data_IF_360944969275
#
_entry.id   IF_360944969275
#
_cell.length_a   1.000
_cell.length_b   1.000
_cell.length_c   1.000
_cell.angle_alpha   90.00
_cell.angle_beta   90.00
_cell.angle_gamma   90.00
#
_symmetry.space_group_name_H-M   'P 1'
#
loop_
_entity.id
_entity.type
_entity.pdbx_description
1 polymer ?
#
# COMPACT_ATOMS: atom_id res chain seq x y z
N UNK A 1 60.31 24.20 -28.44
CA UNK A 1 59.86 22.90 -29.74
C UNK A 1 59.25 23.67 -30.87
N UNK A 2 60.14 23.60 -31.99
CA UNK A 2 61.10 22.33 -32.67
C UNK A 2 61.94 23.51 -33.67
N UNK A 3 62.65 23.41 -34.43
CA UNK A 3 63.84 23.21 -33.94
C UNK A 3 64.84 23.94 -34.38
N UNK A 4 66.39 24.40 -33.84
CA UNK A 4 67.70 24.07 -34.60
C UNK A 4 68.40 23.30 -34.83
N UNK A 5 68.52 23.18 -36.55
CA UNK A 5 69.68 22.61 -37.45
C UNK A 5 69.71 23.35 -38.12
N UNK A 6 71.46 23.54 -37.93
CA UNK A 6 72.12 23.13 -39.00
C UNK A 6 73.83 22.69 -38.50
N UNK A 7 73.98 21.50 -37.86
CA UNK A 7 75.18 20.91 -37.44
C UNK A 7 75.87 19.93 -38.77
N UNK A 8 73.90 19.21 -39.25
CA UNK A 8 74.20 18.14 -40.09
C UNK A 8 74.44 18.16 -41.38
N UNK A 9 74.62 19.02 -41.98
CA UNK A 9 75.16 19.52 -43.28
C UNK A 9 76.54 19.15 -43.62
N UNK A 10 77.23 19.39 -42.83
CA UNK A 10 78.86 19.06 -42.66
C UNK A 10 79.16 17.30 -42.28
N UNK A 11 78.11 16.27 -42.78
CA UNK A 11 77.66 14.71 -43.44
C UNK A 11 77.86 14.45 -44.35
N UNK A 12 77.87 15.18 -44.86
CA UNK A 12 76.95 14.95 -46.42
C UNK A 12 77.91 15.40 -47.81
N UNK A 13 78.84 16.29 -47.27
CA UNK A 13 80.01 15.87 -48.75
C UNK A 13 81.20 15.26 -48.21
N UNK A 14 80.80 13.64 -48.90
CA UNK A 14 81.68 13.54 -49.68
C UNK A 14 82.79 11.83 -48.98
N UNK A 15 82.36 11.05 -49.15
CA UNK A 15 83.31 9.98 -49.13
C UNK A 15 84.38 9.56 -50.82
N UNK A 16 84.60 10.78 -50.80
CA UNK A 16 85.60 10.95 -52.09
C UNK A 16 87.36 10.86 -51.58
N UNK A 17 88.11 10.40 -50.65
CA UNK A 17 89.20 10.29 -50.35
C UNK A 17 89.32 8.65 -50.02
N UNK A 18 88.08 7.46 -50.34
CA UNK A 18 88.75 6.06 -50.62
C UNK A 18 89.52 5.81 -51.99
N UNK A 19 90.48 5.13 -51.99
CA UNK A 19 90.97 4.77 -53.29
C UNK A 19 90.95 3.65 -53.05
N UNK A 20 90.26 2.54 -53.90
CA UNK A 20 90.31 1.43 -53.44
C UNK A 20 91.54 0.09 -54.11
N UNK A 21 92.07 -0.74 -53.58
CA UNK A 21 93.21 -1.46 -53.87
C UNK A 21 92.64 -1.59 -55.31
N UNK A 22 92.87 -1.34 -56.53
CA UNK A 22 93.83 -1.89 -57.81
C UNK A 22 94.04 -0.67 -58.94
N UNK A 23 95.04 -0.62 -59.43
CA UNK A 23 95.83 0.01 -60.86
C UNK A 23 95.49 1.53 -61.05
N UNK A 24 96.92 2.11 -60.97
CA UNK A 24 97.60 3.39 -61.15
C UNK A 24 95.84 3.99 -61.94
N UNK A 25 95.39 5.43 -61.96
CA UNK A 25 95.62 6.72 -62.46
C UNK A 25 95.47 8.06 -61.75
N UNK A 26 96.36 8.73 -61.61
CA UNK A 26 95.96 10.59 -61.22
C UNK A 26 95.34 11.02 -60.67
N UNK A 27 95.94 11.94 -59.63
CA UNK A 27 95.59 12.79 -58.81
C UNK A 27 95.09 12.77 -57.44
N UNK A 28 95.86 11.99 -56.73
CA UNK A 28 95.70 12.20 -55.30
C UNK A 28 97.20 13.50 -54.93
N UNK A 29 96.49 14.38 -54.30
CA UNK A 29 97.49 15.14 -53.87
C UNK A 29 98.51 14.45 -52.72
N UNK A 30 99.50 14.96 -52.54
CA UNK A 30 100.60 14.46 -51.62
C UNK A 30 100.77 14.83 -50.45
N UNK A 31 100.77 14.68 -49.26
CA UNK A 31 101.09 15.07 -47.56
C UNK A 31 101.20 16.64 -48.10
N UNK A 32 102.07 17.33 -48.12
CA UNK A 32 102.96 18.39 -48.60
C UNK A 32 101.65 19.34 -49.00
N UNK A 33 101.49 18.93 -50.09
CA UNK A 33 100.29 19.61 -50.93
C UNK A 33 98.47 20.04 -50.01
N UNK A 34 98.56 18.44 -49.41
CA UNK A 34 97.23 19.03 -48.36
C UNK A 34 97.81 19.35 -47.06
N UNK A 35 98.87 19.73 -46.43
CA UNK A 35 99.10 20.72 -45.33
C UNK A 35 98.82 22.09 -46.18
N UNK A 36 99.77 22.29 -47.25
CA UNK A 36 99.73 23.94 -47.66
C UNK A 36 98.24 24.44 -48.22
N UNK A 37 97.05 23.70 -48.31
CA UNK A 37 95.94 23.35 -48.60
C UNK A 37 95.75 24.23 -47.23
N UNK A 38 95.39 23.34 -46.32
CA UNK A 38 95.37 23.81 -44.94
C UNK A 38 95.64 24.97 -44.45
N UNK A 39 96.61 25.22 -44.86
CA UNK A 39 97.08 26.80 -43.86
C UNK A 39 96.45 27.95 -45.10
N UNK A 40 96.67 27.53 -46.21
CA UNK A 40 95.44 28.42 -46.85
C UNK A 40 94.45 28.53 -46.79
N UNK A 41 93.83 27.77 -46.20
CA UNK A 41 92.53 27.76 -45.70
C UNK A 41 92.19 27.95 -44.37
N UNK A 42 92.91 28.06 -43.36
CA UNK A 42 92.99 28.68 -42.12
C UNK A 42 93.30 30.36 -42.50
N UNK A 43 94.39 30.52 -43.16
CA UNK A 43 94.47 32.24 -43.58
C UNK A 43 93.05 33.15 -43.50
N UNK A 44 92.20 32.33 -45.05
CA UNK A 44 91.41 32.84 -45.17
C UNK A 44 90.10 33.31 -44.54
N UNK A 45 90.15 31.75 -43.34
CA UNK A 45 89.26 31.78 -42.40
C UNK A 45 89.62 32.56 -41.27
N UNK A 46 90.93 33.08 -40.83
CA UNK A 46 91.27 33.96 -40.03
C UNK A 46 90.96 35.19 -40.72
N UNK A 47 91.08 35.18 -41.84
CA UNK A 47 90.46 37.05 -42.57
C UNK A 47 89.26 37.07 -42.75
N UNK A 48 88.32 36.00 -42.99
CA UNK A 48 87.00 35.94 -42.65
C UNK A 48 86.28 36.28 -41.56
N UNK A 49 87.39 35.78 -40.06
CA UNK A 49 86.67 36.26 -39.02
C UNK A 49 86.93 37.67 -38.55
N UNK A 50 88.46 38.03 -38.88
CA UNK A 50 88.71 39.68 -38.79
C UNK A 50 87.14 40.42 -39.48
N UNK A 51 86.92 39.85 -40.56
CA UNK A 51 85.77 41.27 -41.10
C UNK A 51 84.66 41.15 -40.43
N UNK A 52 84.20 39.46 -40.13
CA UNK A 52 82.92 39.46 -39.01
C UNK A 52 83.38 40.17 -38.29
N UNK A 53 84.07 40.23 -37.16
CA UNK A 53 84.18 41.05 -36.00
C UNK A 53 84.08 42.51 -36.48
N UNK A 54 84.75 43.06 -37.40
CA UNK A 54 84.46 44.53 -37.94
C UNK A 54 83.03 45.18 -37.77
N UNK A 55 82.44 43.86 -38.52
CA UNK A 55 81.21 44.00 -38.78
C UNK A 55 80.02 43.99 -37.98
N UNK A 56 80.12 43.46 -36.79
CA UNK A 56 79.72 43.47 -35.47
C UNK A 56 80.16 44.84 -34.70
N UNK A 57 81.31 44.92 -35.03
CA UNK A 57 81.64 46.60 -34.62
C UNK A 57 80.77 47.54 -34.97
N UNK A 58 80.69 47.22 -36.64
CA UNK A 58 79.74 48.39 -37.31
C UNK A 58 78.25 48.49 -36.68
N UNK A 59 77.85 47.05 -36.78
CA UNK A 59 76.53 47.32 -36.35
C UNK A 59 76.34 47.30 -34.92
N UNK A 60 77.13 47.30 -34.04
CA UNK A 60 76.75 47.75 -32.46
C UNK A 60 77.46 49.14 -32.62
N UNK A 61 78.11 49.94 -33.53
CA UNK A 61 78.03 51.59 -33.34
C UNK A 61 77.14 51.72 -34.11
N UNK A 62 76.53 51.02 -34.81
CA UNK A 62 75.02 51.77 -35.28
C UNK A 62 73.71 51.46 -34.24
N UNK A 63 73.67 50.52 -33.91
CA UNK A 63 73.26 50.22 -32.59
C UNK A 63 73.23 51.06 -31.36
N UNK A 64 74.17 51.38 -31.01
CA UNK A 64 73.86 52.70 -30.20
C UNK A 64 73.56 53.72 -30.97
N UNK A 65 73.94 54.19 -31.96
CA UNK A 65 73.55 55.27 -32.49
C UNK A 65 71.60 55.68 -32.71
N UNK A 66 70.93 54.44 -33.17
CA UNK A 66 70.11 53.98 -32.88
C UNK A 66 69.03 54.36 -31.55
N UNK A 67 69.98 53.45 -30.34
CA UNK A 67 69.44 53.57 -29.23
C UNK A 67 69.73 55.29 -28.38
N UNK A 68 70.72 56.14 -29.16
CA UNK A 68 70.80 57.29 -28.97
C UNK A 68 69.97 58.04 -29.24
N UNK A 69 68.88 57.82 -30.77
CA UNK A 69 67.53 58.33 -31.41
C UNK A 69 66.43 57.93 -30.53
N UNK A 70 66.70 56.91 -30.26
CA UNK A 70 65.17 56.43 -29.15
C UNK A 70 65.32 57.01 -28.06
N UNK A 71 66.65 57.21 -26.90
CA UNK A 71 66.53 57.83 -26.11
C UNK A 71 65.86 59.42 -25.65
N UNK A 72 65.56 60.18 -26.96
CA UNK A 72 65.33 61.24 -27.28
C UNK A 72 63.79 61.13 -27.34
N UNK A 73 62.96 60.34 -27.63
CA UNK A 73 61.60 60.63 -27.45
C UNK A 73 60.87 60.47 -25.94
N UNK A 74 60.38 61.50 -25.67
CA UNK A 74 59.98 61.45 -24.44
C UNK A 74 58.57 60.78 -24.23
N UNK A 75 58.33 59.87 -23.16
CA UNK A 75 57.40 58.83 -22.81
C UNK A 75 56.10 58.96 -23.50
N UNK A 76 55.31 58.41 -24.28
CA UNK A 76 54.07 58.64 -24.40
C UNK A 76 53.20 58.24 -23.45
N UNK A 77 52.06 58.91 -22.97
CA UNK A 77 51.61 58.43 -22.02
C UNK A 77 51.12 57.10 -21.37
N UNK A 78 50.60 56.41 -20.02
CA UNK A 78 50.57 55.09 -19.92
C UNK A 78 49.71 54.83 -20.35
N UNK A 79 49.93 53.49 -20.62
CA UNK A 79 48.90 52.29 -21.43
C UNK A 79 47.75 52.22 -20.50
N UNK A 80 46.76 52.49 -21.34
CA UNK A 80 45.03 52.62 -20.36
C UNK A 80 44.80 51.37 -19.70
N UNK A 81 44.36 51.34 -19.11
CA UNK A 81 44.57 49.49 -18.10
C UNK A 81 43.16 49.86 -17.34
N UNK A 82 42.21 48.99 -16.98
CA UNK A 82 40.92 48.94 -16.89
C UNK A 82 41.38 48.33 -15.40
N UNK A 83 40.46 48.73 -14.11
CA UNK A 83 40.56 48.34 -12.68
C UNK A 83 40.62 46.62 -12.48
N UNK A 84 41.50 46.46 -11.62
CA UNK A 84 41.36 44.77 -11.31
C UNK A 84 40.34 44.24 -10.84
N UNK A 85 39.62 43.28 -11.39
CA UNK A 85 38.94 42.56 -10.74
C UNK A 85 38.89 41.22 -9.93
N UNK A 86 37.96 41.32 -9.32
CA UNK A 86 38.19 40.18 -7.81
C UNK A 86 37.47 38.61 -7.86
N UNK A 87 37.53 37.59 -8.08
CA UNK A 87 36.43 36.44 -8.64
C UNK A 87 35.74 36.57 -7.28
N UNK A 88 34.54 36.08 -7.90
CA UNK A 88 33.15 36.34 -7.33
C UNK A 88 33.36 35.27 -6.45
N UNK A 89 32.27 35.50 -5.06
CA UNK A 89 32.44 34.54 -3.77
C UNK A 89 31.91 33.19 -4.51
N UNK A 90 32.18 32.12 -3.85
CA UNK A 90 32.21 31.03 -4.54
C UNK A 90 32.67 30.50 -5.83
N UNK A 91 32.99 31.42 -6.18
CA UNK A 91 33.89 31.11 -7.90
C UNK A 91 35.04 31.73 -8.44
N UNK A 92 35.59 31.80 -9.72
CA UNK A 92 36.74 31.64 -9.74
C UNK A 92 36.82 32.68 -10.89
N UNK A 93 38.08 32.93 -11.67
CA UNK A 93 38.38 34.51 -11.88
C UNK A 93 39.53 33.77 -13.16
N UNK A 94 39.45 33.94 -14.35
CA UNK A 94 40.35 33.61 -15.51
C UNK A 94 40.92 34.85 -15.99
N UNK A 95 42.14 34.88 -16.31
CA UNK A 95 43.24 36.06 -16.78
C UNK A 95 43.45 36.92 -15.91
N UNK A 96 45.00 37.33 -16.34
CA UNK A 96 45.40 38.30 -15.34
C UNK A 96 46.07 39.63 -15.61
N UNK A 97 45.22 39.89 -17.25
CA UNK A 97 45.32 40.74 -17.96
C UNK A 97 44.33 42.13 -17.57
N UNK A 98 44.50 43.60 -17.88
CA UNK A 98 43.83 44.61 -17.77
C UNK A 98 44.00 45.31 -18.68
N UNK A 99 44.88 45.22 -20.02
CA UNK A 99 44.84 46.23 -21.14
C UNK A 99 43.59 46.01 -22.23
N UNK A 100 44.04 47.07 -22.48
CA UNK A 100 42.81 47.17 -24.18
C UNK A 100 42.41 45.97 -24.91
N UNK A 101 40.87 45.22 -25.10
CA UNK A 101 40.72 44.00 -25.75
C UNK A 101 41.34 42.80 -25.07
N UNK A 102 41.61 43.03 -23.81
CA UNK A 102 42.06 41.83 -22.90
C UNK A 102 40.36 41.53 -22.27
N UNK A 103 39.88 39.86 -22.50
CA UNK A 103 38.64 39.69 -22.00
C UNK A 103 39.20 38.58 -20.68
N UNK A 104 38.37 39.21 -19.33
CA UNK A 104 38.53 38.07 -18.27
C UNK A 104 36.82 37.49 -18.11
N UNK A 105 37.34 36.38 -18.10
CA UNK A 105 35.95 35.20 -17.62
C UNK A 105 35.87 34.83 -16.17
N UNK A 106 34.72 34.46 -16.14
CA UNK A 106 34.40 33.63 -14.32
C UNK A 106 33.49 32.68 -14.55
N UNK A 107 33.90 31.62 -13.19
CA UNK A 107 32.82 30.65 -13.42
C UNK A 107 32.90 30.49 -12.25
N UNK A 108 31.44 29.53 -11.73
CA UNK A 108 31.13 29.84 -10.02
C UNK A 108 31.63 28.26 -10.05
N UNK A 109 31.48 27.94 -8.77
CA UNK A 109 31.91 26.20 -7.98
C UNK A 109 30.96 25.73 -7.79
N UNK A 110 31.11 24.57 -8.19
CA UNK A 110 29.84 23.58 -7.88
C UNK A 110 29.00 23.62 -7.07
N UNK A 111 27.43 23.30 -7.01
CA UNK A 111 26.58 24.41 -6.43
C UNK A 111 25.85 25.58 -6.26
N UNK A 112 26.51 26.04 -7.45
CA UNK A 112 26.55 27.67 -7.66
C UNK A 112 25.80 28.11 -9.18
N UNK A 113 25.28 28.53 -9.32
CA UNK A 113 24.79 29.18 -10.97
C UNK A 113 25.42 30.72 -10.93
N UNK A 114 25.97 30.90 -11.95
CA UNK A 114 26.44 32.53 -12.67
C UNK A 114 25.44 33.51 -12.79
N UNK A 115 25.09 34.44 -12.39
CA UNK A 115 24.08 35.09 -12.66
C UNK A 115 25.02 36.74 -12.82
N UNK A 116 24.67 37.29 -14.18
CA UNK A 116 25.79 38.29 -14.74
C UNK A 116 26.41 37.63 -15.97
N UNK A 117 27.45 38.61 -17.21
CA UNK A 117 27.64 37.79 -18.04
C UNK A 117 29.24 36.75 -17.54
N UNK A 118 29.73 35.66 -18.68
CA UNK A 118 30.34 35.23 -18.28
C UNK A 118 31.57 35.56 -18.53
N UNK A 119 32.03 36.95 -19.19
CA UNK A 119 33.10 37.25 -19.64
C UNK A 119 32.74 38.76 -19.97
N UNK A 120 33.95 39.76 -19.58
CA UNK A 120 33.94 40.73 -19.60
C UNK A 120 35.39 41.42 -20.44
N UNK A 121 35.38 42.70 -20.91
CA UNK A 121 36.27 42.93 -22.25
C UNK A 121 36.59 44.38 -21.81
N UNK A 122 37.96 44.84 -21.70
CA UNK A 122 38.57 46.24 -21.46
C UNK A 122 38.42 47.20 -22.66
N UNK A 123 37.94 48.00 -22.08
CA UNK A 123 37.50 49.30 -23.42
C UNK A 123 38.75 50.45 -23.32
N UNK A 124 38.90 50.79 -24.60
CA UNK A 124 39.91 51.99 -24.93
C UNK A 124 39.80 53.12 -23.88
N UNK A 125 38.37 53.09 -23.59
CA UNK A 125 37.97 54.42 -22.00
C UNK A 125 38.06 54.03 -20.62
N UNK A 126 38.74 52.72 -20.60
CA UNK A 126 39.33 52.04 -19.32
C UNK A 126 37.80 51.33 -18.47
N UNK A 127 37.03 50.99 -19.29
CA UNK A 127 35.96 50.50 -18.16
C UNK A 127 35.24 49.05 -18.95
N UNK A 128 34.92 48.15 -17.91
CA UNK A 128 34.37 47.02 -18.80
C UNK A 128 33.22 46.54 -19.22
N UNK A 129 33.21 45.87 -20.25
CA UNK A 129 32.00 46.20 -20.72
C UNK A 129 30.58 45.67 -20.62
N UNK A 130 30.99 44.89 -19.08
CA UNK A 130 29.68 44.54 -18.47
C UNK A 130 29.92 44.36 -16.67
N UNK A 131 28.76 44.43 -16.02
CA UNK A 131 29.04 44.11 -14.79
C UNK A 131 29.51 43.34 -14.19
N UNK A 132 30.28 42.99 -12.64
CA UNK A 132 30.88 42.29 -12.23
C UNK A 132 30.06 41.15 -11.53
N UNK A 133 29.62 39.52 -12.38
CA UNK A 133 29.00 38.91 -11.76
C UNK A 133 29.15 38.47 -10.60
N UNK A 134 28.02 37.81 -10.42
CA UNK A 134 28.01 37.13 -8.92
C UNK A 134 27.39 35.57 -8.91
N UNK A 135 27.68 34.32 -7.97
CA UNK A 135 27.61 33.23 -7.62
C UNK A 135 26.00 32.98 -6.76
N UNK A 136 24.82 32.54 -7.41
CA UNK A 136 23.78 32.32 -6.39
C UNK A 136 23.84 30.76 -6.35
N UNK A 137 23.71 30.31 -5.03
CA UNK A 137 23.38 28.78 -4.76
C UNK A 137 22.38 28.29 -5.49
N UNK A 138 22.58 27.27 -5.69
CA UNK A 138 21.59 26.18 -6.38
C UNK A 138 20.95 25.27 -5.55
N UNK A 139 20.15 25.75 -4.47
CA UNK A 139 19.27 24.72 -3.41
C UNK A 139 18.52 24.09 -4.37
N UNK A 140 18.27 22.83 -4.27
CA UNK A 140 17.43 21.95 -5.08
C UNK A 140 16.32 22.38 -4.00
N UNK A 141 16.18 22.24 -2.72
CA UNK A 141 14.53 22.53 -2.00
C UNK A 141 14.17 24.21 -2.01
N UNK A 142 14.71 24.96 -2.15
CA UNK A 142 14.60 26.28 -2.38
C UNK A 142 13.38 26.39 -3.18
N UNK A 143 13.31 25.39 -4.17
CA UNK A 143 11.62 25.72 -5.21
C UNK A 143 10.66 25.12 -4.46
N UNK A 144 10.98 24.70 -2.81
CA UNK A 144 10.14 23.63 -2.23
C UNK A 144 8.86 22.67 -3.03
N UNK A 145 9.85 21.96 -3.82
CA UNK A 145 9.53 20.69 -4.36
C UNK A 145 8.45 19.64 -3.97
N UNK A 146 9.03 19.65 -2.59
CA UNK A 146 7.24 18.26 -1.33
C UNK A 146 6.21 18.80 -1.22
N UNK A 147 5.90 18.39 -1.68
CA UNK A 147 4.23 18.70 -1.94
C UNK A 147 3.23 18.10 -0.14
N UNK A 148 2.31 19.06 -0.01
CA UNK A 148 1.36 18.20 0.91
C UNK A 148 1.80 17.83 2.34
N UNK A 149 2.93 19.16 2.30
CA UNK A 149 3.51 19.11 4.28
C UNK A 149 5.24 18.29 4.54
N UNK A 150 5.22 17.65 3.18
CA UNK A 150 6.65 16.77 3.20
C UNK A 150 7.64 17.89 3.48
N UNK A 151 8.42 17.32 3.95
CA UNK A 151 10.03 17.78 4.72
C UNK A 151 11.27 17.68 3.29
N UNK A 152 11.23 18.85 2.42
CA UNK A 152 12.17 18.52 1.64
C UNK A 152 13.70 18.86 2.45
N UNK A 153 14.63 17.52 2.24
CA UNK A 153 15.98 17.59 2.67
C UNK A 153 17.36 17.22 1.56
N UNK A 154 18.34 18.38 1.80
CA UNK A 154 19.17 17.95 0.49
C UNK A 154 20.41 16.77 0.67
N UNK A 155 20.37 16.34 -0.58
CA UNK A 155 21.56 15.03 -0.82
C UNK A 155 22.85 15.39 -1.62
N UNK A 156 23.33 14.33 -1.50
CA UNK A 156 24.84 14.98 -2.47
C UNK A 156 24.88 14.46 -3.61
N UNK A 157 23.96 15.24 -4.74
CA UNK A 157 23.49 15.09 -5.67
C UNK A 157 21.95 15.50 -6.78
N UNK A 158 20.89 15.32 -5.48
CA UNK A 158 19.69 15.38 -5.42
C UNK A 158 18.96 15.88 -4.41
N UNK A 159 18.06 16.74 -4.41
CA UNK A 159 16.84 16.39 -3.01
C UNK A 159 15.87 15.76 -2.62
N UNK A 160 15.89 14.62 -1.57
CA UNK A 160 14.17 13.68 -1.22
C UNK A 160 13.40 14.29 -0.09
N UNK A 161 12.49 14.08 -0.46
CA UNK A 161 11.30 14.43 0.55
C UNK A 161 11.10 13.38 1.48
N UNK A 162 11.37 13.85 2.87
CA UNK A 162 10.79 12.92 4.21
C UNK A 162 9.50 13.65 4.04
N UNK A 163 7.95 12.43 3.26
CA UNK A 163 6.61 12.44 4.02
C UNK A 163 5.98 12.37 4.84
N UNK A 164 5.03 13.22 5.84
CA UNK A 164 4.16 12.95 6.73
C UNK A 164 3.63 11.56 6.52
N UNK A 165 3.16 10.85 7.53
CA UNK A 165 2.06 9.61 7.66
C UNK A 165 0.99 10.08 7.03
N UNK A 166 0.58 8.91 6.30
CA UNK A 166 -0.67 8.66 4.95
C UNK A 166 0.33 9.32 3.86
N UNK A 167 1.24 9.48 3.00
CA UNK A 167 1.46 10.37 1.99
C UNK A 167 2.99 9.46 1.33
N UNK A 168 2.98 8.77 0.46
CA UNK A 168 3.56 8.77 -0.69
C UNK A 168 4.21 9.04 -2.02
N UNK A 169 5.61 8.83 -2.17
CA UNK A 169 5.68 9.27 -3.94
C UNK A 169 6.94 9.97 -3.26
N UNK A 170 7.96 10.27 -4.80
CA UNK A 170 8.99 11.20 -4.77
C UNK A 170 8.87 12.40 -3.96
N UNK A 171 7.81 13.66 -4.20
CA UNK A 171 7.36 14.22 -3.54
C UNK A 171 6.34 14.37 -2.85
N UNK A 172 6.13 13.70 -2.35
CA UNK A 172 4.84 13.32 -1.14
C UNK A 172 3.48 13.42 -1.97
N UNK A 173 3.39 13.12 -3.37
CA UNK A 173 1.97 13.83 -4.39
C UNK A 173 0.96 12.77 -4.35
N UNK A 174 1.27 11.18 -3.67
CA UNK A 174 0.21 10.44 -3.14
C UNK A 174 -0.32 10.61 -2.14
N UNK A 175 -1.10 9.85 -1.43
CA UNK A 175 -1.52 9.46 -0.25
C UNK A 175 -1.62 8.19 -0.28
N UNK A 176 -1.56 7.53 0.86
CA UNK A 176 -1.45 6.20 0.90
C UNK A 176 -2.67 5.78 1.13
N UNK A 177 -3.62 5.12 0.32
CA UNK A 177 -4.40 4.43 0.21
C UNK A 177 -4.69 3.29 1.55
N UNK A 178 -4.63 3.70 2.92
CA UNK A 178 -4.63 3.08 3.87
C UNK A 178 -5.67 2.54 4.20
N UNK A 179 -6.47 1.26 3.15
CA UNK A 179 -7.77 1.34 3.83
C UNK A 179 -8.11 1.27 5.18
N UNK A 180 -9.52 1.88 5.10
CA UNK A 180 -9.83 1.86 6.69
C UNK A 180 -11.00 1.05 7.21
N UNK A 181 -10.30 0.17 8.10
CA UNK A 181 -11.09 -1.64 7.79
C UNK A 181 -12.05 -1.17 8.56
N UNK A 182 -13.59 -1.03 8.20
CA UNK A 182 -14.69 -0.40 8.80
C UNK A 182 -15.45 -1.37 9.76
N UNK A 183 -14.69 -3.11 9.66
CA UNK A 183 -14.99 -3.91 10.12
C UNK A 183 -14.21 -3.81 12.11
N UNK A 184 -13.28 -3.18 12.01
CA UNK A 184 -12.73 -2.75 13.21
C UNK A 184 -13.37 -1.72 13.83
N UNK A 185 -13.84 -0.72 12.70
CA UNK A 185 -14.17 -0.09 13.28
C UNK A 185 -16.18 0.36 13.77
N UNK A 186 -16.42 -0.58 13.19
CA UNK A 186 -17.96 -0.82 13.90
C UNK A 186 -18.10 -1.72 14.50
N UNK A 187 -17.09 -2.99 14.74
CA UNK A 187 -17.05 -4.20 15.67
C UNK A 187 -16.83 -4.06 16.92
N UNK A 188 -16.79 -2.70 17.33
CA UNK A 188 -17.16 -2.62 18.70
C UNK A 188 -18.01 -2.19 19.55
N UNK A 189 -18.84 -2.59 20.83
CA UNK A 189 -19.86 -2.60 21.51
C UNK A 189 -20.69 -1.17 21.49
N UNK A 190 -20.05 -0.24 21.20
CA UNK A 190 -20.30 0.84 21.81
C UNK A 190 -21.26 1.50 20.44
N UNK A 191 -21.04 0.82 18.96
CA UNK A 191 -21.68 1.25 17.64
C UNK A 191 -23.18 0.48 17.39
N UNK A 192 -23.67 1.15 16.15
CA UNK A 192 -24.15 0.25 15.67
C UNK A 192 -23.80 -1.00 14.90
N UNK A 193 -24.37 -2.34 14.96
CA UNK A 193 -24.08 -3.36 14.60
C UNK A 193 -23.62 -3.20 12.88
N UNK A 194 -22.65 -3.22 11.89
CA UNK A 194 -22.58 -2.90 10.87
C UNK A 194 -23.43 -3.98 9.67
N UNK A 195 -22.88 -5.34 10.22
CA UNK A 195 -23.38 -6.40 9.25
C UNK A 195 -24.13 -6.98 10.60
N UNK A 196 -25.11 -8.30 9.84
CA UNK A 196 -26.16 -8.70 10.73
C UNK A 196 -25.07 -9.91 11.45
N UNK A 197 -24.38 -10.38 10.48
CA UNK A 197 -23.25 -11.49 11.34
C UNK A 197 -22.23 -10.93 10.77
N UNK A 198 -21.07 -11.71 9.82
CA UNK A 198 -19.78 -11.32 9.85
C UNK A 198 -19.53 -10.38 9.25
N UNK A 199 -18.58 -9.76 9.22
CA UNK A 199 -17.94 -8.30 8.28
C UNK A 199 -16.87 -8.75 7.77
N UNK A 200 -16.40 -8.74 6.69
CA UNK A 200 -15.30 -8.92 5.52
C UNK A 200 -14.83 -7.40 5.10
N UNK A 201 -13.94 -6.86 5.46
CA UNK A 201 -12.62 -5.51 5.07
C UNK A 201 -12.13 -6.30 3.51
N UNK A 202 -12.12 -5.10 2.84
CA UNK A 202 -12.04 -4.83 1.75
C UNK A 202 -11.60 -3.53 0.88
N UNK A 203 -10.56 -3.61 -0.03
CA UNK A 203 -9.67 -2.61 -0.40
C UNK A 203 -10.63 -1.44 -0.63
N UNK A 204 -10.68 -0.38 -0.47
CA UNK A 204 -11.67 0.48 -0.09
C UNK A 204 -12.97 0.56 0.30
N UNK A 205 -13.69 -0.41 1.00
CA UNK A 205 -15.18 -0.74 1.75
C UNK A 205 -15.22 -1.91 2.50
N UNK A 206 -16.07 -2.74 2.88
CA UNK A 206 -16.49 -3.57 3.33
C UNK A 206 -17.39 -4.52 2.49
N UNK A 207 -17.96 -5.95 2.93
CA UNK A 207 -18.71 -6.67 2.64
C UNK A 207 -19.50 -7.31 3.83
N UNK A 208 -20.69 -7.26 3.71
CA UNK A 208 -21.48 -8.69 5.21
C UNK A 208 -21.35 -9.83 3.93
N UNK A 209 -21.64 -10.74 5.08
CA UNK A 209 -21.19 -12.10 4.71
C UNK A 209 -22.25 -12.70 5.20
N UNK A 210 -23.07 -14.03 5.43
CA UNK A 210 -23.97 -14.78 6.02
C UNK A 210 -23.22 -16.41 6.18
N UNK A 211 -23.22 -16.53 7.35
CA UNK A 211 -23.62 -17.63 7.38
C UNK A 211 -24.05 -19.16 6.65
N UNK A 212 -23.20 -20.21 7.00
CA UNK A 212 -24.38 -20.94 5.77
C UNK A 212 -25.78 -21.41 6.18
N UNK A 213 -26.31 -21.85 4.88
CA UNK A 213 -27.78 -21.62 5.03
C UNK A 213 -28.72 -20.22 4.88
N UNK A 214 -28.28 -19.09 5.24
CA UNK A 214 -28.43 -17.88 4.97
C UNK A 214 -27.97 -17.25 3.75
N UNK A 215 -29.14 -16.19 3.29
CA UNK A 215 -28.63 -15.50 1.82
C UNK A 215 -28.83 -13.85 2.51
N UNK A 216 -28.03 -13.38 1.72
CA UNK A 216 -27.99 -12.07 2.12
C UNK A 216 -29.11 -11.22 1.03
N UNK A 217 -29.62 -9.90 2.18
CA UNK A 217 -30.68 -9.44 1.78
C UNK A 217 -30.37 -8.08 0.84
N UNK A 218 -31.71 -7.81 -0.02
CA UNK A 218 -31.52 -6.98 -1.14
C UNK A 218 -30.46 -5.40 -0.12
N UNK A 219 -30.23 -4.61 1.23
CA UNK A 219 -29.44 -4.40 1.87
C UNK A 219 -28.10 -4.21 2.11
N UNK A 220 -27.54 -5.76 1.50
CA UNK A 220 -26.29 -6.31 1.87
C UNK A 220 -25.98 -6.06 3.48
N UNK A 221 -26.46 -6.41 4.09
CA UNK A 221 -26.13 -6.23 5.77
C UNK A 221 -26.84 -7.36 6.29
N UNK A 222 -27.95 -7.43 5.84
CA UNK A 222 -29.16 -8.52 6.77
C UNK A 222 -28.52 -9.98 6.55
N UNK A 223 -29.20 -10.73 7.09
CA UNK A 223 -29.39 -12.20 6.57
C UNK A 223 -30.83 -12.96 7.00
N UNK A 224 -31.25 -13.64 5.75
CA UNK A 224 -32.53 -14.42 5.87
C UNK A 224 -32.25 -16.03 5.64
N UNK A 225 -32.85 -16.61 6.69
CA UNK A 225 -32.57 -18.23 6.26
C UNK A 225 -32.98 -18.59 4.76
N UNK A 226 -32.52 -19.79 4.72
CA UNK A 226 -32.92 -19.89 3.09
C UNK A 226 -34.11 -21.34 3.63
N UNK A 227 -35.02 -21.55 3.30
CA UNK A 227 -36.05 -21.66 3.50
C UNK A 227 -36.14 -23.09 2.35
N UNK A 228 -35.39 -24.50 3.35
CA UNK A 228 -35.22 -25.86 2.29
C UNK A 228 -36.32 -26.28 2.22
N UNK A 229 -37.18 -26.62 2.96
CA UNK A 229 -38.57 -26.76 2.84
C UNK A 229 -39.60 -26.53 1.49
N UNK A 230 -39.33 -25.08 1.58
CA UNK A 230 -40.22 -24.89 0.00
C UNK A 230 -39.51 -25.03 -1.51
N UNK A 231 -38.29 -26.07 -0.85
CA UNK A 231 -37.78 -25.97 -2.40
C UNK A 231 -38.38 -26.89 -3.04
N UNK A 232 -38.14 -27.35 -4.70
CA UNK A 232 -38.92 -28.02 -5.35
C UNK A 232 -38.58 -29.38 -5.13
N UNK A 233 -37.29 -29.41 -4.70
CA UNK A 233 -36.65 -30.98 -4.56
C UNK A 233 -36.96 -31.84 -3.19
N UNK A 234 -38.03 -33.12 -3.14
CA UNK A 234 -37.95 -33.52 -1.89
C UNK A 234 -36.78 -33.76 -0.81
N UNK A 235 -36.08 -33.29 -0.29
CA UNK A 235 -35.02 -33.10 0.68
C UNK A 235 -35.17 -34.43 1.56
N UNK A 236 -35.92 -34.54 2.11
CA UNK A 236 -36.08 -35.32 3.18
C UNK A 236 -36.83 -37.26 2.65
N UNK A 237 -36.61 -37.82 3.59
CA UNK A 237 -36.39 -38.88 3.08
C UNK A 237 -38.47 -39.42 2.89
N UNK A 238 -38.74 -40.17 1.93
CA UNK A 238 -40.31 -40.58 1.70
C UNK A 238 -40.95 -41.03 3.42
N UNK A 239 -41.98 -40.28 3.08
CA UNK A 239 -42.85 -40.22 4.66
C UNK A 239 -42.20 -39.58 5.72
N UNK A 240 -41.22 -38.49 5.20
CA UNK A 240 -40.99 -37.88 6.66
C UNK A 240 -41.58 -36.46 6.27
N UNK A 241 -41.50 -35.43 6.93
CA UNK A 241 -41.93 -33.95 7.03
C UNK A 241 -40.83 -33.21 7.36
N UNK A 242 -40.87 -32.46 6.20
CA UNK A 242 -39.65 -31.20 6.81
C UNK A 242 -39.95 -29.52 7.54
N UNK A 243 -38.94 -29.67 8.31
CA UNK A 243 -39.60 -28.51 9.49
C UNK A 243 -38.02 -27.75 8.87
N UNK A 244 -38.23 -26.36 8.41
CA UNK A 244 -37.32 -25.65 8.14
C UNK A 244 -36.53 -25.10 9.48
N UNK A 245 -35.48 -24.95 9.99
CA UNK A 245 -34.71 -24.60 11.12
C UNK A 245 -33.72 -23.63 10.60
N UNK A 246 -33.01 -22.54 11.81
CA UNK A 246 -32.38 -21.33 11.19
C UNK A 246 -31.25 -22.00 11.19
N UNK A 247 -30.64 -21.69 9.67
CA UNK A 247 -29.50 -22.35 8.85
C UNK A 247 -29.57 -23.46 8.37
N UNK A 248 -30.76 -24.45 8.33
CA UNK A 248 -30.95 -25.71 7.86
C UNK A 248 -32.37 -26.34 8.17
N UNK A 249 -32.44 -27.75 7.53
CA UNK A 249 -33.55 -28.34 7.61
C UNK A 249 -33.55 -30.13 8.45
N UNK A 250 -34.78 -29.95 9.34
CA UNK A 250 -35.08 -31.03 10.00
C UNK A 250 -35.58 -32.05 9.53
N UNK A 251 -35.74 -33.59 9.13
CA UNK A 251 -36.88 -34.28 8.56
C UNK A 251 -37.39 -35.38 10.17
N UNK A 252 -38.35 -35.16 10.22
CA UNK A 252 -38.95 -35.80 11.47
C UNK A 252 -40.09 -36.81 10.93
N UNK A 253 -40.47 -37.55 11.65
CA UNK A 253 -40.96 -38.41 11.56
C UNK A 253 -42.54 -38.73 12.84
N UNK A 254 -42.89 -37.53 13.50
CA UNK A 254 -43.53 -38.11 14.62
C UNK A 254 -44.06 -39.09 14.66
N UNK A 255 -44.00 -40.62 15.57
CA UNK A 255 -44.66 -41.44 15.64
C UNK A 255 -45.66 -41.47 16.66
N UNK A 256 -47.39 -41.69 17.28
CA UNK A 256 -48.06 -42.03 18.22
C UNK A 256 -47.42 -43.64 18.79
N UNK A 257 -47.65 -42.78 20.35
CA UNK A 257 -46.92 -43.79 21.40
C UNK A 257 -47.22 -45.65 20.75
N UNK A 258 -46.71 -45.99 21.58
CA UNK A 258 -47.46 -47.35 21.56
C UNK A 258 -47.95 -47.75 22.64
N UNK A 259 -49.15 -48.24 22.09
CA UNK A 259 -50.29 -48.78 22.64
C UNK A 259 -49.66 -49.56 24.14
N UNK A 260 -50.47 -49.46 25.17
CA UNK A 260 -50.22 -50.39 26.18
C UNK A 260 -51.67 -51.22 26.90
N UNK A 261 -51.88 -52.63 27.12
CA UNK A 261 -53.10 -52.90 26.76
C UNK A 261 -53.88 -52.70 26.19
N UNK A 262 -55.26 -52.63 26.28
CA UNK A 262 -55.98 -51.97 25.82
C UNK A 262 -56.31 -50.72 24.81
N UNK A 263 -55.29 -50.03 25.34
CA UNK A 263 -54.96 -48.79 24.75
C UNK A 263 -54.16 -48.83 23.83
N UNK A 264 -54.47 -48.09 22.61
CA UNK A 264 -53.97 -47.56 21.07
C UNK A 264 -54.41 -46.12 20.84
N UNK A 265 -53.71 -45.99 20.29
CA UNK A 265 -53.81 -44.26 19.59
C UNK A 265 -53.34 -44.94 17.57
N UNK A 266 -54.82 -43.67 17.38
CA UNK A 266 -54.95 -43.48 15.89
C UNK A 266 -53.87 -42.43 15.61
N UNK A 267 -53.31 -42.50 14.77
CA UNK A 267 -52.90 -41.03 14.00
C UNK A 267 -54.11 -40.35 12.83
N UNK A 268 -54.11 -39.25 13.53
CA UNK A 268 -55.67 -38.33 13.30
C UNK A 268 -54.95 -37.18 12.35
N UNK A 269 -53.48 -36.71 12.23
CA UNK A 269 -53.40 -36.13 11.03
C UNK A 269 -51.53 -36.15 11.22
N UNK A 270 -50.47 -35.45 10.21
CA UNK A 270 -49.28 -35.84 10.52
C UNK A 270 -48.70 -35.37 12.12
N UNK A 271 -49.42 -34.89 13.10
CA UNK A 271 -49.13 -34.07 13.81
C UNK A 271 -49.85 -34.38 14.93
N UNK A 272 -50.70 -35.61 15.18
CA UNK A 272 -52.03 -35.25 16.48
C UNK A 272 -52.39 -36.92 16.34
N UNK A 273 -52.25 -37.21 17.63
CA UNK A 273 -52.62 -38.69 17.92
C UNK A 273 -53.41 -38.78 18.66
N UNK A 274 -54.81 -39.09 18.26
CA UNK A 274 -56.12 -39.43 19.16
C UNK A 274 -56.08 -41.17 20.02
N UNK A 275 -56.54 -41.14 20.90
CA UNK A 275 -56.94 -42.49 21.86
C UNK A 275 -57.92 -43.40 21.33
N UNK A 276 -58.26 -44.27 21.00
CA UNK A 276 -59.26 -45.49 21.36
C UNK A 276 -59.92 -44.86 22.28
N UNK A 277 -61.53 -44.76 22.37
CA UNK A 277 -62.02 -44.68 23.37
C UNK A 277 -61.98 -45.73 24.46
N UNK A 278 -61.69 -45.39 25.73
CA UNK A 278 -61.27 -46.04 26.81
C UNK A 278 -62.68 -47.03 27.51
N UNK A 279 -62.80 -47.98 27.58
CA UNK A 279 -63.59 -48.83 28.91
C UNK A 279 -63.58 -47.84 30.17
N UNK A 280 -65.16 -47.30 30.89
CA UNK A 280 -65.17 -46.55 31.60
C UNK A 280 -64.83 -46.99 33.00
N UNK A 281 -64.32 -48.49 33.27
CA UNK A 281 -63.61 -48.81 34.40
C UNK A 281 -62.18 -48.89 34.44
N UNK A 282 -61.54 -49.03 33.50
CA UNK A 282 -60.17 -49.08 33.50
C UNK A 282 -59.22 -47.94 34.60
N UNK A 283 -59.39 -47.65 35.51
CA UNK A 283 -58.18 -46.46 35.96
C UNK A 283 -56.87 -46.53 35.22
N UNK A 284 -55.78 -47.22 34.37
CA UNK A 284 -54.73 -47.05 34.28
C UNK A 284 -55.30 -46.12 32.98
N UNK A 285 -55.84 -46.17 32.20
CA UNK A 285 -56.52 -46.12 30.65
C UNK A 285 -56.84 -44.33 31.44
N UNK A 286 -57.35 -44.17 32.20
CA UNK A 286 -58.44 -42.28 33.06
C UNK A 286 -56.54 -41.70 32.86
N UNK A 287 -55.52 -41.61 33.23
CA UNK A 287 -54.40 -41.43 33.30
C UNK A 287 -53.49 -40.95 32.11
N UNK A 288 -53.91 -41.77 31.06
CA UNK A 288 -53.07 -41.54 29.96
C UNK A 288 -53.35 -40.32 29.37
N UNK A 289 -52.89 -39.81 27.96
CA UNK A 289 -53.23 -38.58 27.45
C UNK A 289 -54.28 -38.99 26.53
N UNK A 290 -55.67 -38.20 26.39
CA UNK A 290 -56.93 -38.43 25.59
C UNK A 290 -56.25 -38.34 24.02
N UNK A 291 -55.49 -36.92 23.79
CA UNK A 291 -54.80 -36.79 22.24
C UNK A 291 -53.45 -36.07 22.50
N UNK A 292 -52.42 -36.63 21.99
CA UNK A 292 -51.04 -36.24 21.76
C UNK A 292 -50.88 -35.31 20.54
N UNK A 293 -50.48 -33.92 21.03
CA UNK A 293 -50.10 -33.42 19.78
C UNK A 293 -48.28 -33.35 19.27
N UNK A 294 -47.86 -33.02 19.14
CA UNK A 294 -46.73 -32.77 18.10
C UNK A 294 -46.43 -31.60 17.45
N UNK A 295 -45.54 -30.59 18.05
CA UNK A 295 -45.25 -29.10 18.06
C UNK A 295 -43.85 -28.47 17.62
N UNK A 296 -43.39 -28.18 16.24
CA UNK A 296 -41.82 -27.53 16.65
C UNK A 296 -41.70 -26.39 16.13
N UNK A 297 -40.60 -25.85 16.69
CA UNK A 297 -40.19 -24.49 16.47
C UNK A 297 -38.68 -23.95 16.49
N UNK A 298 -38.68 -23.42 15.99
CA UNK A 298 -36.62 -22.44 15.45
C UNK A 298 -36.49 -21.31 15.89
N UNK A 299 -35.74 -21.65 16.93
CA UNK A 299 -35.12 -19.94 17.02
C UNK A 299 -33.64 -19.62 17.28
N UNK A 300 -33.64 -18.81 17.31
CA UNK A 300 -31.83 -18.36 16.99
C UNK A 300 -31.26 -18.58 18.60
N UNK A 301 -30.05 -18.86 18.44
CA UNK A 301 -29.57 -19.27 19.92
C UNK A 301 -29.52 -17.71 20.69
N UNK A 302 -29.24 -18.03 22.41
CA UNK A 302 -29.00 -16.52 22.70
C UNK A 302 -29.99 -15.16 22.93
N UNK A 303 -31.45 -15.94 22.85
CA UNK A 303 -32.53 -14.99 22.63
C UNK A 303 -32.60 -13.97 24.28
N UNK A 304 -32.46 -12.69 23.95
CA UNK A 304 -33.50 -12.08 25.32
C UNK A 304 -34.62 -12.65 25.98
N UNK A 305 -33.90 -13.52 27.45
CA UNK A 305 -35.04 -13.45 28.32
C UNK A 305 -35.60 -12.73 29.24
N UNK A 306 -36.67 -12.55 29.47
CA UNK A 306 -37.82 -13.38 29.50
C UNK A 306 -38.62 -13.11 27.91
N UNK A 307 -39.01 -14.13 27.82
CA UNK A 307 -39.48 -14.32 26.33
C UNK A 307 -41.12 -15.00 25.80
N UNK A 308 -41.98 -14.55 25.67
CA UNK A 308 -42.98 -15.44 25.51
C UNK A 308 -42.99 -16.22 24.03
N UNK A 309 -42.84 -17.68 24.44
CA UNK A 309 -42.46 -18.51 23.02
C UNK A 309 -43.67 -18.77 22.00
N UNK A 310 -45.05 -19.21 22.89
CA UNK A 310 -46.18 -19.44 22.52
C UNK A 310 -47.24 -19.29 23.60
N UNK A 311 -48.36 -19.13 23.33
CA UNK A 311 -49.76 -19.14 24.04
C UNK A 311 -50.77 -19.76 23.66
N UNK A 312 -50.75 -20.88 24.53
CA UNK A 312 -52.11 -22.31 24.45
C UNK A 312 -53.41 -21.72 24.71
N UNK A 313 -54.44 -21.65 24.34
CA UNK A 313 -55.89 -21.64 24.56
C UNK A 313 -56.74 -22.79 24.58
N UNK A 314 -57.40 -23.01 25.53
CA UNK A 314 -58.55 -24.06 25.23
C UNK A 314 -59.60 -23.55 24.07
N UNK A 315 -59.72 -24.67 23.58
CA UNK A 315 -60.63 -24.78 22.21
C UNK A 315 -61.85 -24.34 22.45
N UNK A 316 -62.29 -23.00 22.68
CA UNK A 316 -63.29 -22.32 22.74
C UNK A 316 -64.48 -22.72 21.66
N UNK A 317 -65.13 -23.92 21.65
CA UNK A 317 -66.45 -23.10 20.78
C UNK A 317 -66.82 -22.18 20.86
N UNK A 318 -67.90 -21.63 19.61
CA UNK A 318 -68.03 -20.38 19.45
C UNK A 318 -69.71 -20.31 20.46
N UNK A 319 -69.35 -19.27 21.17
CA UNK A 319 -70.41 -19.10 22.12
C UNK A 319 -70.58 -19.86 23.39
N UNK A 320 -69.77 -20.70 23.91
CA UNK A 320 -70.03 -21.18 25.60
C UNK A 320 -68.57 -20.82 25.85
N UNK A 321 -68.61 -20.95 26.99
CA UNK A 321 -67.82 -20.51 27.74
C UNK A 321 -67.41 -21.97 28.60
N UNK A 322 -65.76 -22.29 28.01
CA UNK A 322 -65.16 -23.31 27.83
C UNK A 322 -64.93 -23.79 29.59
N UNK A 323 -64.87 -25.22 29.08
CA UNK A 323 -64.93 -25.51 31.28
C UNK A 323 -63.90 -25.53 32.11
N UNK A 324 -63.68 -25.28 33.27
CA UNK A 324 -62.89 -24.77 34.23
C UNK A 324 -61.19 -25.27 33.96
N UNK A 325 -60.08 -24.63 34.22
CA UNK A 325 -58.97 -24.79 34.02
C UNK A 325 -58.06 -25.72 33.56
N UNK A 326 -57.30 -25.52 32.71
CA UNK A 326 -56.02 -26.06 32.78
C UNK A 326 -55.11 -26.15 33.73
N UNK A 327 -54.66 -27.18 34.55
CA UNK A 327 -53.36 -27.36 34.94
C UNK A 327 -52.30 -27.36 33.85
N UNK A 328 -51.15 -26.76 34.20
CA UNK A 328 -50.12 -27.44 33.21
C UNK A 328 -48.80 -27.87 34.06
N UNK A 329 -48.28 -29.16 33.79
CA UNK A 329 -46.92 -29.35 34.07
C UNK A 329 -45.94 -29.81 33.48
N UNK A 330 -45.23 -29.06 33.69
CA UNK A 330 -43.64 -29.20 32.88
C UNK A 330 -43.26 -31.21 33.72
N UNK A 331 -43.32 -31.54 32.35
CA UNK A 331 -43.06 -33.25 32.65
C UNK A 331 -41.71 -33.70 31.93
N UNK A 332 -41.00 -34.34 32.11
CA UNK A 332 -39.56 -34.63 31.54
C UNK A 332 -38.74 -34.11 31.27
N UNK A 333 -37.68 -33.16 31.31
CA UNK A 333 -36.42 -32.41 31.44
C UNK A 333 -35.34 -31.78 32.26
N UNK A 334 -34.62 -32.24 31.97
CA UNK A 334 -33.56 -32.23 32.92
C UNK A 334 -33.66 -30.75 33.68
N UNK A 335 -34.23 -29.55 33.79
CA UNK A 335 -34.02 -28.58 34.00
C UNK A 335 -35.45 -27.79 33.70
N UNK A 336 -35.96 -27.56 34.68
CA UNK A 336 -37.40 -26.58 35.15
C UNK A 336 -36.48 -25.47 35.24
N UNK A 337 -35.54 -25.12 34.78
CA UNK A 337 -34.69 -23.77 34.67
C UNK A 337 -35.00 -22.98 33.79
N UNK A 338 -34.85 -23.35 32.63
CA UNK A 338 -35.00 -22.33 31.26
C UNK A 338 -36.72 -21.92 30.83
N UNK A 339 -37.50 -22.97 31.17
CA UNK A 339 -39.14 -23.29 30.83
C UNK A 339 -39.97 -22.50 32.28
N UNK A 340 -41.01 -21.47 32.26
CA UNK A 340 -41.88 -21.59 32.91
C UNK A 340 -43.35 -21.32 32.62
N UNK A 341 -44.22 -21.48 32.77
CA UNK A 341 -45.47 -21.35 32.48
C UNK A 341 -46.25 -21.15 33.32
N UNK A 342 -46.55 -19.65 32.57
CA UNK A 342 -47.67 -18.74 33.67
C UNK A 342 -49.34 -18.79 32.53
N UNK A 343 -50.26 -18.28 33.63
CA UNK A 343 -51.49 -18.36 33.27
C UNK A 343 -51.62 -16.91 33.36
N UNK A 344 -52.05 -15.96 31.91
CA UNK A 344 -52.23 -15.01 31.53
C UNK A 344 -53.43 -14.18 31.24
N UNK A 345 -54.44 -15.95 31.83
CA UNK A 345 -56.15 -15.78 32.01
C UNK A 345 -56.47 -16.77 32.56
N UNK A 346 -58.32 -16.51 32.23
CA UNK A 346 -58.98 -18.23 32.86
C UNK A 346 -58.82 -19.17 31.40
N UNK A 347 -58.23 -19.04 30.46
CA UNK A 347 -58.67 -19.97 29.64
C UNK A 347 -57.17 -19.86 28.64
N UNK A 348 -56.34 -19.10 29.17
CA UNK A 348 -54.76 -19.15 28.44
C UNK A 348 -53.76 -19.33 29.32
N UNK A 349 -52.63 -19.75 28.68
CA UNK A 349 -51.15 -19.77 29.11
C UNK A 349 -50.71 -19.78 28.46
N UNK A 350 -49.02 -19.31 28.71
CA UNK A 350 -47.90 -18.65 28.07
C UNK A 350 -47.23 -19.37 28.83
N UNK A 351 -46.12 -20.17 27.68
CA UNK A 351 -44.66 -20.89 28.15
C UNK A 351 -43.34 -19.85 27.79
N UNK A 352 -42.92 -19.39 28.48
CA UNK A 352 -41.84 -18.24 28.53
C UNK A 352 -40.50 -18.64 28.86
N UNK A 353 -39.73 -18.55 28.08
CA UNK A 353 -38.30 -18.91 28.30
C UNK A 353 -37.24 -17.98 29.25
N UNK A 354 -37.46 -18.70 30.65
CA UNK A 354 -36.73 -17.33 31.31
C UNK A 354 -35.05 -17.79 31.76
N UNK A 355 -34.65 -18.19 30.70
CA UNK A 355 -32.66 -18.20 30.23
C UNK A 355 -32.54 -18.59 29.54
N UNK A 356 -31.71 -18.24 29.20
CA UNK A 356 -31.62 -17.92 27.78
C UNK A 356 -30.44 -19.16 26.90
N UNK A 357 -31.49 -19.42 25.62
CA UNK A 357 -30.69 -21.19 25.27
C UNK A 357 -29.63 -21.05 24.57
N UNK A 358 -28.17 -21.59 24.34
CA UNK A 358 -26.96 -21.49 23.64
C UNK A 358 -27.10 -22.95 22.71
N UNK A 359 -26.86 -22.11 21.32
CA UNK A 359 -26.87 -23.41 20.22
C UNK A 359 -25.87 -23.99 19.53
N UNK A 360 -25.82 -24.79 18.84
CA UNK A 360 -26.86 -26.12 18.32
C UNK A 360 -27.30 -26.97 19.93
N UNK A 361 -28.77 -26.43 19.93
CA UNK A 361 -29.60 -27.89 20.81
C UNK A 361 -30.30 -27.72 20.59
N UNK A 362 -31.30 -29.06 20.54
CA UNK A 362 -32.72 -29.50 20.22
C UNK A 362 -33.45 -29.60 21.51
N UNK A 363 -34.45 -29.73 22.32
CA UNK A 363 -34.63 -29.22 23.34
C UNK A 363 -36.19 -30.04 23.08
N UNK A 364 -36.91 -30.79 24.31
CA UNK A 364 -38.10 -31.91 24.23
C UNK A 364 -39.06 -31.07 25.18
N UNK A 365 -39.85 -30.29 25.23
CA UNK A 365 -41.11 -29.91 26.40
C UNK A 365 -42.18 -30.89 26.31
N UNK A 366 -42.58 -31.77 27.48
CA UNK A 366 -43.85 -32.35 27.55
C UNK A 366 -44.87 -31.06 28.29
N UNK A 367 -45.96 -30.68 27.81
CA UNK A 367 -46.87 -29.85 28.27
C UNK A 367 -47.72 -30.45 28.42
N UNK A 368 -48.52 -30.79 29.79
CA UNK A 368 -49.38 -31.87 30.20
C UNK A 368 -50.64 -31.07 30.55
N UNK A 369 -51.70 -31.06 29.92
CA UNK A 369 -53.23 -30.73 29.96
C UNK A 369 -54.25 -31.34 30.62
N UNK A 370 -55.11 -30.72 31.63
CA UNK A 370 -56.41 -31.45 32.33
C UNK A 370 -57.15 -31.20 31.87
N UNK A 371 -58.31 -31.86 31.17
CA UNK A 371 -59.40 -31.04 30.97
C UNK A 371 -60.87 -31.10 31.74
N UNK A 372 -61.88 -30.11 32.74
CA UNK A 372 -62.13 -30.19 33.64
C UNK A 372 -64.26 -29.89 33.07
N UNK A 373 -64.90 -30.43 32.89
CA UNK A 373 -66.30 -30.02 32.81
C UNK A 373 -67.18 -30.25 34.22
N UNK A 374 -67.68 -28.94 34.85
CA UNK A 374 -68.44 -28.99 36.21
C UNK A 374 -67.89 -28.94 36.61
N UNK A 375 -66.75 -29.57 37.58
CA UNK A 375 -65.81 -29.94 38.09
C UNK A 375 -64.92 -31.37 37.88
N UNK A 376 -65.53 -32.13 37.22
CA UNK A 376 -65.08 -33.63 36.93
C UNK A 376 -64.17 -33.29 35.56
N UNK A 377 -63.47 -34.58 36.13
CA UNK A 377 -62.32 -34.83 35.16
C UNK A 377 -62.75 -35.48 33.72
N UNK A 378 -62.13 -34.68 32.50
CA UNK A 378 -62.74 -35.57 31.61
C UNK A 378 -61.80 -36.21 31.13
N UNK A 379 -60.55 -35.50 30.93
CA UNK A 379 -59.79 -36.32 29.95
C UNK A 379 -58.63 -35.30 30.34
N UNK A 380 -56.82 -36.32 30.45
CA UNK A 380 -55.49 -35.46 29.94
C UNK A 380 -55.02 -34.90 28.55
N UNK A 381 -54.62 -34.29 28.07
CA UNK A 381 -53.56 -33.92 26.84
C UNK A 381 -52.42 -33.59 26.84
N UNK A 382 -51.84 -34.39 26.31
CA UNK A 382 -50.03 -33.91 26.06
C UNK A 382 -50.02 -33.24 24.20
N UNK A 383 -49.69 -32.03 24.54
CA UNK A 383 -48.35 -31.65 23.87
C UNK A 383 -46.71 -31.87 23.85
N UNK A 384 -46.22 -32.65 22.75
CA UNK A 384 -45.00 -32.52 22.46
C UNK A 384 -44.34 -31.34 21.88
N UNK A 385 -43.46 -30.03 22.58
CA UNK A 385 -42.98 -29.22 21.67
C UNK A 385 -41.53 -29.57 21.86
N UNK A 386 -40.89 -29.68 20.29
CA UNK A 386 -39.52 -29.85 20.10
C UNK A 386 -39.16 -28.25 19.82
N UNK A 387 -38.06 -27.94 20.72
CA UNK A 387 -37.57 -26.66 20.26
C UNK A 387 -35.78 -26.83 19.29
N UNK A 388 -35.66 -26.51 18.16
CA UNK A 388 -34.48 -26.22 17.66
C UNK A 388 -33.87 -25.07 17.84
N UNK A 389 -32.91 -24.45 18.75
CA UNK A 389 -31.94 -23.71 18.78
C UNK A 389 -30.75 -24.14 17.50
N UNK A 390 -30.88 -22.66 16.76
CA UNK A 390 -29.83 -22.38 16.18
C UNK A 390 -28.27 -21.98 16.47
N UNK A 391 -27.37 -22.42 15.99
CA UNK A 391 -26.22 -22.22 16.22
C UNK A 391 -25.88 -20.72 16.21
N UNK A 392 -26.45 -19.49 15.43
CA UNK A 392 -26.46 -18.34 15.50
C UNK A 392 -27.02 -17.29 16.48
N UNK A 393 -26.90 -16.79 16.39
CA UNK A 393 -27.37 -15.19 17.21
C UNK A 393 -27.60 -14.38 16.56
N UNK A 394 -29.05 -14.51 16.04
CA UNK A 394 -29.33 -13.23 14.94
C UNK A 394 -30.07 -12.09 15.83
#
# INVERSE_FOLDING_TARGET
MVPNLPRALFLLLLPLLACPASRASQNCLNKPQLLTAIRQLQQLLKGQETRFAEGIRSMKSRLAALHSSVSKVAPDAPPVSCPALNAPSDGRKFGSKYLVDHEVHFACNPGFRLVGPSSVVCLPNGTWTGEQPHCKDVSDCASQPCQNGGTCVEGANQYRCVCPPGRTGSRCQHQTQTDVNECELYGQEARPRLCMHACVNTPGSYRCTCPSGYRILADGKSCEDVDECAGPQSMCPQGTTCINTGGGFQCVSPECPEGSGNVSYVKTSPFQCERNPCPMDSRPCRHMPKTISFHYLSLPSNLRTPITLFRMATASAPGRPGPNSLRFGIGGGNSRGHFVMQRSDRQTGELILVQTLEGPQTLEVDVDMSEYQDRSFQANHVSKVTIFVSPYDF
#
